data_IF_936143909867
#
_entry.id   IF_936143909867
#
_cell.length_a   1.000
_cell.length_b   1.000
_cell.length_c   1.000
_cell.angle_alpha   90.00
_cell.angle_beta   90.00
_cell.angle_gamma   90.00
#
_symmetry.space_group_name_H-M   'P 1'
#
loop_
_entity.id
_entity.type
_entity.pdbx_description
1 polymer ?
#
# COMPACT_ATOMS: atom_id res chain seq x y z
N UNK A 1 5.04 24.13 16.78
CA UNK A 1 4.41 23.93 15.52
C UNK A 1 5.57 24.01 14.31
N UNK A 2 5.76 23.28 13.17
CA UNK A 2 6.49 23.23 12.62
C UNK A 2 6.19 23.08 11.02
N UNK A 3 6.80 23.26 9.98
CA UNK A 3 6.65 22.45 8.69
C UNK A 3 7.87 21.70 8.13
N UNK A 4 7.61 19.93 8.51
CA UNK A 4 8.62 18.69 7.77
C UNK A 4 8.02 18.30 6.38
N UNK A 5 9.43 18.28 5.82
CA UNK A 5 9.54 17.01 4.98
C UNK A 5 9.26 15.79 5.22
N UNK A 6 8.15 15.24 4.92
CA UNK A 6 8.18 13.08 5.84
C UNK A 6 9.54 12.69 4.64
N UNK A 7 8.68 13.08 3.67
CA UNK A 7 8.99 12.09 2.22
C UNK A 7 9.04 12.90 1.17
N UNK A 8 10.11 11.97 -0.29
CA UNK A 8 9.66 12.45 -1.36
C UNK A 8 9.30 11.21 -2.06
N UNK A 9 9.25 11.48 -3.44
CA UNK A 9 9.88 11.12 -4.92
C UNK A 9 10.14 11.30 -5.54
N UNK A 10 10.36 11.26 -7.12
CA UNK A 10 10.51 11.83 -8.13
C UNK A 10 9.37 12.61 -8.66
N UNK A 11 7.90 12.51 -8.05
CA UNK A 11 6.65 12.45 -8.28
C UNK A 11 5.50 13.60 -7.26
N UNK A 12 6.24 13.47 -6.05
CA UNK A 12 5.50 13.80 -5.16
C UNK A 12 6.00 14.34 -3.84
N UNK A 13 5.58 15.08 -2.67
CA UNK A 13 6.27 15.11 -1.34
C UNK A 13 5.11 15.04 -0.29
N UNK A 14 5.52 14.13 0.28
CA UNK A 14 4.67 14.14 1.81
C UNK A 14 5.34 15.43 3.06
N UNK A 15 4.64 16.21 3.58
CA UNK A 15 4.73 17.14 4.30
C UNK A 15 3.54 17.18 5.87
N UNK A 16 4.58 17.66 6.89
CA UNK A 16 3.88 17.56 7.95
C UNK A 16 4.06 18.91 8.84
N UNK A 17 2.28 19.39 8.97
CA UNK A 17 2.37 20.58 10.04
C UNK A 17 2.02 19.95 11.43
N UNK A 18 3.53 20.04 11.98
CA UNK A 18 3.96 19.23 13.29
C UNK A 18 2.88 20.04 14.42
N UNK A 19 2.26 19.43 15.38
CA UNK A 19 1.22 20.10 17.01
C UNK A 19 -0.03 21.00 16.22
N UNK A 20 -0.48 20.83 14.98
CA UNK A 20 -1.46 21.62 14.69
C UNK A 20 -2.34 21.17 15.04
N UNK A 21 -2.71 19.43 15.31
CA UNK A 21 -3.75 18.33 15.58
C UNK A 21 -3.46 17.23 15.85
N UNK A 22 -4.58 16.28 15.51
CA UNK A 22 -4.73 14.84 15.85
C UNK A 22 -4.67 14.10 14.05
N UNK A 23 -5.97 13.88 13.76
CA UNK A 23 -5.54 13.75 12.05
C UNK A 23 -5.68 14.41 11.29
N UNK A 24 -6.92 15.52 11.69
CA UNK A 24 -6.94 17.00 11.20
C UNK A 24 -6.48 17.92 12.23
N UNK A 25 -5.67 19.18 11.73
CA UNK A 25 -5.30 19.91 12.58
C UNK A 25 -6.86 21.21 13.02
N UNK A 26 -6.50 21.78 13.96
CA UNK A 26 -7.72 22.47 14.83
C UNK A 26 -8.34 23.96 14.06
N UNK A 27 -7.61 24.01 12.82
CA UNK A 27 -7.83 25.00 11.77
C UNK A 27 -7.34 24.72 10.13
N UNK A 28 -8.30 24.83 9.42
CA UNK A 28 -7.77 24.93 7.77
C UNK A 28 -6.70 25.88 8.03
N UNK A 29 -5.63 24.98 6.90
CA UNK A 29 -4.43 25.98 6.70
C UNK A 29 -4.09 26.01 4.85
N UNK A 30 -3.60 26.79 4.68
CA UNK A 30 -3.10 26.78 3.14
C UNK A 30 -1.46 26.41 2.89
N UNK A 31 -1.32 25.76 1.63
CA UNK A 31 0.08 24.94 1.28
C UNK A 31 0.09 25.97 0.48
N UNK A 32 1.31 26.00 0.40
CA UNK A 32 2.38 27.33 -1.19
C UNK A 32 3.55 26.74 -1.76
N UNK A 33 3.42 26.22 -2.78
CA UNK A 33 4.58 25.70 -3.69
C UNK A 33 5.68 26.25 -4.48
N UNK A 34 6.87 26.83 -4.30
CA UNK A 34 7.13 27.78 -5.24
C UNK A 34 6.72 29.28 -4.77
N UNK A 35 6.02 30.18 -3.48
CA UNK A 35 5.61 30.50 -3.25
C UNK A 35 3.86 30.92 -4.15
N UNK A 36 3.53 29.90 -4.98
CA UNK A 36 2.35 29.62 -5.32
C UNK A 36 1.23 29.09 -4.60
N UNK A 37 0.12 29.40 -4.47
CA UNK A 37 -0.94 28.68 -3.78
C UNK A 37 -0.87 27.15 -4.31
N UNK A 38 -1.24 26.11 -3.71
CA UNK A 38 -1.00 24.54 -3.63
C UNK A 38 -1.92 24.33 -3.26
N UNK A 39 -2.75 24.08 -2.36
CA UNK A 39 -3.67 23.41 -1.75
C UNK A 39 -3.76 24.06 -0.27
N UNK A 40 -5.30 23.77 -0.40
CA UNK A 40 -6.08 24.22 1.22
C UNK A 40 -6.67 22.65 1.80
N UNK A 41 -6.25 22.39 3.25
CA UNK A 41 -6.71 21.21 3.68
C UNK A 41 -6.44 21.75 5.25
N UNK A 42 -6.75 21.02 5.81
CA UNK A 42 -6.98 20.69 7.44
C UNK A 42 -6.43 19.13 8.23
N UNK A 43 -5.53 18.83 6.86
CA UNK A 43 -4.28 17.51 7.77
C UNK A 43 -2.94 17.72 7.47
N UNK A 44 -3.19 16.97 9.28
CA UNK A 44 -1.45 17.41 9.80
C UNK A 44 -0.46 16.62 8.53
N UNK A 45 -0.87 15.47 7.88
CA UNK A 45 -0.08 14.83 7.03
C UNK A 45 -0.70 14.95 5.34
N UNK A 46 0.05 15.70 4.54
CA UNK A 46 -0.29 16.39 3.17
C UNK A 46 0.46 15.76 2.05
N UNK A 47 0.23 14.43 1.68
CA UNK A 47 0.58 14.22 0.20
C UNK A 47 0.49 15.59 -0.62
N UNK A 48 1.59 15.79 -1.16
CA UNK A 48 1.40 16.65 -2.59
C UNK A 48 2.01 16.32 -3.84
N UNK A 49 1.49 16.28 -4.72
CA UNK A 49 1.30 15.55 -6.12
C UNK A 49 2.18 16.87 -7.58
N UNK A 50 2.36 16.35 -8.37
CA UNK A 50 2.60 16.63 -10.19
C UNK A 50 3.99 17.46 -10.33
N UNK A 51 5.06 16.90 -9.09
CA UNK A 51 6.12 17.68 -9.11
C UNK A 51 6.68 17.15 -10.65
N UNK A 52 8.25 17.47 -11.00
CA UNK A 52 9.04 17.43 -12.24
C UNK A 52 10.04 16.72 -11.33
N UNK A 53 10.69 15.51 -11.97
CA UNK A 53 12.03 14.42 -11.39
C UNK A 53 12.97 15.68 -11.01
N UNK A 54 13.81 15.51 -10.02
CA UNK A 54 15.40 15.81 -9.91
C UNK A 54 14.97 17.52 -10.11
N UNK A 55 14.26 17.93 -9.16
CA UNK A 55 13.98 19.73 -9.19
C UNK A 55 13.72 19.98 -7.65
N UNK A 56 14.21 21.03 -7.68
CA UNK A 56 14.29 21.71 -6.59
C UNK A 56 12.94 22.43 -6.28
N UNK A 57 12.41 22.18 -5.01
CA UNK A 57 11.19 23.07 -4.51
C UNK A 57 10.88 23.50 -2.95
N UNK A 58 10.45 24.37 -3.12
CA UNK A 58 10.04 25.36 -1.72
C UNK A 58 8.96 24.88 -0.86
N UNK A 59 8.60 24.54 0.24
CA UNK A 59 7.05 24.22 0.41
C UNK A 59 7.05 25.49 1.74
N UNK A 60 5.90 25.99 1.73
CA UNK A 60 5.49 26.98 2.86
C UNK A 60 4.07 26.76 3.41
N UNK A 61 3.80 26.92 4.13
CA UNK A 61 1.94 26.36 4.95
C UNK A 61 2.22 27.67 5.92
N UNK A 62 0.78 28.34 5.56
CA UNK A 62 -0.19 29.61 6.40
C UNK A 62 -1.49 28.80 7.00
N UNK A 63 -1.01 29.09 8.48
CA UNK A 63 -1.62 28.67 9.24
C UNK A 63 -2.20 29.70 10.60
N UNK A 64 -3.42 29.89 10.80
CA UNK A 64 -3.77 31.24 11.34
C UNK A 64 -3.05 32.34 11.15
N UNK A 65 -2.94 32.58 9.62
CA UNK A 65 -2.20 34.09 9.31
C UNK A 65 -0.56 33.93 9.64
N UNK A 66 0.06 32.84 10.05
CA UNK A 66 1.39 32.70 10.65
C UNK A 66 1.62 31.61 9.41
N UNK A 67 2.91 32.31 8.93
CA UNK A 67 3.74 31.45 7.48
C UNK A 67 4.47 30.57 9.06
N UNK A 68 5.02 29.23 8.17
CA UNK A 68 5.71 28.24 8.32
C UNK A 68 6.58 27.44 7.08
N UNK A 69 7.75 27.42 7.60
CA UNK A 69 9.09 27.07 6.41
C UNK A 69 9.66 28.16 6.12
N UNK A 70 10.36 28.16 5.05
CA UNK A 70 10.55 27.41 3.95
C UNK A 70 10.69 25.59 4.69
N UNK A 71 10.51 24.54 3.79
CA UNK A 71 11.03 23.48 3.37
C UNK A 71 11.23 23.26 2.05
N UNK A 72 12.70 23.08 1.94
CA UNK A 72 13.56 23.20 0.72
C UNK A 72 13.92 21.63 0.54
N UNK A 73 13.60 21.02 -0.92
CA UNK A 73 14.12 19.86 -0.78
C UNK A 73 14.22 19.28 -2.83
N UNK A 74 14.91 18.03 -3.10
CA UNK A 74 15.30 18.11 -4.22
C UNK A 74 14.52 16.49 -4.91
N UNK A 75 13.42 16.79 -5.56
CA UNK A 75 12.91 15.06 -6.01
C UNK A 75 13.70 14.20 -6.98
N UNK A 76 13.53 12.95 -6.35
CA UNK A 76 14.06 12.00 -6.72
C UNK A 76 14.69 12.32 -8.08
N UNK A 77 15.23 11.73 -8.81
CA UNK A 77 15.46 11.36 -10.52
C UNK A 77 14.63 9.91 -10.74
N UNK A 78 14.09 10.66 -11.89
CA UNK A 78 13.62 9.28 -12.88
C UNK A 78 14.09 9.14 -14.04
N UNK A 79 14.06 8.15 -14.20
CA UNK A 79 14.61 7.98 -15.62
C UNK A 79 13.58 7.97 -17.14
N UNK A 80 12.50 7.17 -16.33
CA UNK A 80 11.63 6.92 -17.79
C UNK A 80 10.43 6.45 -16.79
N UNK A 81 9.55 7.03 -17.61
CA UNK A 81 7.83 6.47 -17.39
C UNK A 81 7.43 5.67 -18.12
N UNK A 82 6.95 4.81 -17.82
CA UNK A 82 6.59 3.36 -18.49
C UNK A 82 5.17 3.46 -18.32
N UNK A 83 3.94 4.04 -19.21
CA UNK A 83 2.81 3.71 -19.11
C UNK A 83 2.00 2.87 -19.22
N UNK A 84 1.03 2.34 -18.74
CA UNK A 84 0.88 0.85 -18.85
C UNK A 84 -0.04 0.56 -19.90
N UNK A 85 -0.51 1.62 -20.90
CA UNK A 85 -1.34 1.39 -21.79
C UNK A 85 -0.67 1.18 -23.29
N UNK A 86 0.43 1.92 -22.75
CA UNK A 86 1.59 1.61 -23.97
C UNK A 86 1.86 -0.15 -24.16
N UNK A 87 1.69 -0.62 -23.10
CA UNK A 87 1.61 -1.60 -22.94
C UNK A 87 0.52 -2.79 -23.09
N UNK A 88 -0.51 -2.09 -23.55
CA UNK A 88 -1.94 -2.98 -23.90
C UNK A 88 -3.01 -2.75 -23.04
N UNK A 89 -2.63 -2.00 -21.89
CA UNK A 89 -3.97 -1.71 -20.88
C UNK A 89 -5.03 -0.82 -21.50
N UNK A 90 -6.02 -1.08 -21.10
CA UNK A 90 -7.20 -0.80 -21.48
C UNK A 90 -8.35 0.42 -20.63
N UNK A 91 -7.87 -0.18 -19.47
CA UNK A 91 -8.43 0.61 -18.45
C UNK A 91 -10.28 0.83 -18.20
N UNK A 92 -10.98 -0.20 -18.87
CA UNK A 92 -12.46 0.50 -19.35
C UNK A 92 -12.84 -0.38 -18.39
N UNK A 93 -12.25 -1.13 -17.43
CA UNK A 93 -13.32 -1.69 -16.65
C UNK A 93 -13.73 -3.54 -16.98
N UNK A 94 -13.22 -3.78 -18.13
CA UNK A 94 -13.93 -4.78 -18.79
C UNK A 94 -13.29 -5.80 -18.90
N UNK A 95 -12.13 -5.59 -19.82
CA UNK A 95 -10.51 -6.31 -19.83
C UNK A 95 -9.99 -6.42 -18.97
N UNK A 96 -9.11 -8.14 -18.93
CA UNK A 96 -7.70 -8.64 -18.23
C UNK A 96 -6.96 -7.35 -18.78
N UNK A 97 -6.59 -6.75 -17.76
CA UNK A 97 -5.33 -5.57 -17.74
C UNK A 97 -4.19 -6.38 -17.34
N UNK A 98 -4.60 -7.46 -16.30
CA UNK A 98 -3.07 -8.17 -15.38
C UNK A 98 -1.89 -8.22 -16.37
N UNK A 99 -1.81 -8.61 -17.30
CA UNK A 99 -0.34 -9.04 -18.01
C UNK A 99 0.07 -7.50 -18.78
N UNK A 100 -0.86 -6.41 -19.26
CA UNK A 100 -0.21 -5.60 -19.48
C UNK A 100 0.55 -4.58 -18.73
N UNK A 101 -0.41 -4.70 -17.64
CA UNK A 101 0.33 -4.05 -16.16
C UNK A 101 1.60 -5.11 -15.63
N UNK A 102 1.48 -6.10 -15.60
CA UNK A 102 3.05 -6.99 -15.16
C UNK A 102 3.69 -6.98 -16.23
N UNK A 103 3.52 -6.82 -17.36
CA UNK A 103 4.63 -6.57 -18.10
C UNK A 103 5.65 -5.54 -18.32
N UNK A 104 4.50 -4.15 -17.98
CA UNK A 104 5.27 -2.40 -17.73
C UNK A 104 6.40 -3.16 -16.19
N UNK A 105 5.87 -3.48 -15.09
CA UNK A 105 6.73 -3.55 -14.08
C UNK A 105 7.55 -4.66 -14.31
N UNK A 106 7.79 -5.72 -15.20
CA UNK A 106 8.82 -6.86 -15.49
C UNK A 106 9.94 -5.75 -16.32
N UNK A 107 9.21 -5.14 -17.36
CA UNK A 107 10.18 -4.18 -18.29
C UNK A 107 10.94 -3.01 -17.31
N UNK A 108 10.47 -2.67 -16.20
CA UNK A 108 10.89 -1.23 -15.35
C UNK A 108 12.60 -1.90 -14.83
N UNK A 109 13.37 -0.55 -14.27
CA UNK A 109 14.23 -0.80 -13.96
C UNK A 109 14.34 -0.13 -12.66
N UNK A 110 15.36 -0.05 -12.07
CA UNK A 110 15.77 1.52 -11.38
C UNK A 110 15.37 2.48 -11.76
N UNK A 111 15.07 3.30 -10.50
CA UNK A 111 14.65 4.85 -11.23
C UNK A 111 13.67 4.51 -12.19
N UNK A 112 12.64 3.83 -12.97
CA UNK A 112 12.02 4.10 -13.22
C UNK A 112 10.24 3.68 -13.10
N UNK A 113 9.37 4.88 -13.09
CA UNK A 113 8.14 4.77 -12.95
C UNK A 113 7.48 3.81 -13.66
N UNK A 114 6.32 3.48 -12.73
CA UNK A 114 5.41 2.65 -14.08
C UNK A 114 4.09 2.98 -13.95
N UNK A 115 3.60 3.89 -14.40
CA UNK A 115 2.11 4.74 -14.52
C UNK A 115 1.04 3.82 -14.91
N UNK A 116 0.03 4.07 -14.22
CA UNK A 116 -1.40 3.45 -14.17
C UNK A 116 -2.18 4.79 -14.27
N UNK A 117 -2.87 5.41 -15.76
CA UNK A 117 -3.43 6.64 -15.68
C UNK A 117 -5.11 6.44 -15.39
N UNK A 118 -5.67 7.41 -15.11
CA UNK A 118 -7.23 7.16 -15.14
C UNK A 118 -7.98 6.22 -16.06
N UNK A 119 -9.01 5.66 -15.00
CA UNK A 119 -9.34 4.36 -15.50
C UNK A 119 -9.64 2.87 -14.85
N UNK A 120 -10.51 2.15 -15.11
CA UNK A 120 -10.56 0.87 -14.26
C UNK A 120 -10.10 -0.36 -14.93
N UNK A 121 -9.05 -0.76 -14.40
CA UNK A 121 -8.44 -2.15 -14.50
C UNK A 121 -8.65 -3.03 -14.45
N UNK A 122 -9.12 -4.49 -14.85
CA UNK A 122 -9.43 -5.35 -14.44
C UNK A 122 -8.43 -6.04 -14.15
N UNK A 123 -7.96 -6.52 -13.19
CA UNK A 123 -6.51 -7.28 -12.40
C UNK A 123 -7.18 -8.55 -11.31
N UNK A 124 -6.20 -9.68 -11.95
CA UNK A 124 -6.40 -10.63 -10.84
C UNK A 124 -5.05 -11.04 -9.89
N UNK A 125 -3.84 -11.06 -9.78
CA UNK A 125 -2.79 -10.69 -9.12
C UNK A 125 -1.43 -10.23 -9.87
N UNK A 126 -1.23 -8.76 -9.46
CA UNK A 126 0.21 -8.24 -9.80
C UNK A 126 0.98 -8.93 -8.66
N UNK A 127 2.31 -8.70 -9.29
CA UNK A 127 3.73 -9.47 -8.50
C UNK A 127 4.46 -8.52 -8.66
N UNK A 128 4.94 -8.24 -7.49
CA UNK A 128 5.88 -6.91 -7.06
C UNK A 128 7.54 -7.11 -7.24
N UNK A 129 8.17 -6.74 -7.89
CA UNK A 129 9.98 -6.49 -7.93
C UNK A 129 10.54 -5.92 -7.21
N UNK A 130 12.33 -6.02 -7.13
CA UNK A 130 12.70 -4.72 -6.81
C UNK A 130 12.75 -3.87 -7.85
N UNK A 131 12.98 -2.77 -7.17
CA UNK A 131 13.25 -1.26 -7.48
C UNK A 131 12.11 -0.84 -8.29
N UNK A 132 10.75 -0.91 -7.75
CA UNK A 132 9.52 -0.27 -8.35
C UNK A 132 9.47 0.65 -7.93
N UNK A 133 8.53 1.94 -8.81
CA UNK A 133 7.77 2.72 -8.14
C UNK A 133 6.56 2.74 -9.38
N UNK A 134 5.82 2.33 -8.80
CA UNK A 134 4.12 1.98 -9.24
C UNK A 134 3.33 2.85 -9.15
N UNK A 135 2.96 3.73 -9.37
CA UNK A 135 1.86 5.08 -9.69
C UNK A 135 0.60 4.89 -9.94
N UNK A 136 -0.05 5.06 -9.11
CA UNK A 136 -1.44 4.84 -9.33
C UNK A 136 -2.33 6.62 -9.59
N UNK A 137 -2.56 6.96 -10.80
CA UNK A 137 -2.78 8.18 -11.13
C UNK A 137 -4.03 8.95 -10.22
N UNK A 138 -4.80 9.84 -9.89
CA UNK A 138 -6.32 10.32 -9.79
C UNK A 138 -6.50 9.47 -10.73
N UNK A 139 -8.04 9.26 -10.49
CA UNK A 139 -8.96 7.94 -11.03
C UNK A 139 -8.71 6.66 -11.77
N UNK A 140 -7.56 6.65 -11.31
CA UNK A 140 -7.22 5.05 -11.89
C UNK A 140 -7.70 4.10 -10.51
N UNK A 141 -8.21 2.98 -10.97
CA UNK A 141 -8.89 1.73 -10.24
C UNK A 141 -7.95 0.37 -10.44
N UNK A 142 -7.14 -0.02 -10.14
CA UNK A 142 -7.02 -1.72 -9.72
C UNK A 142 -8.14 -2.36 -9.47
N UNK A 143 -8.92 -2.52 -10.02
CA UNK A 143 -9.98 -3.38 -9.79
C UNK A 143 -10.01 -5.20 -9.97
N UNK A 144 -10.01 -5.80 -8.73
CA UNK A 144 -9.71 -7.02 -8.96
C UNK A 144 -10.92 -8.21 -9.63
N UNK A 145 -10.56 -8.85 -10.26
CA UNK A 145 -11.74 -10.34 -10.38
C UNK A 145 -11.98 -11.16 -9.00
N UNK A 146 -12.97 -11.20 -9.24
CA UNK A 146 -13.54 -11.64 -7.81
C UNK A 146 -13.69 -13.45 -8.43
N UNK A 147 -13.75 -13.77 -9.18
CA UNK A 147 -13.41 -15.34 -9.69
C UNK A 147 -12.32 -16.27 -9.22
N UNK A 148 -12.64 -17.40 -8.35
CA UNK A 148 -11.10 -18.01 -7.73
C UNK A 148 -10.62 -18.59 -8.59
N UNK A 149 -10.58 -18.98 -10.04
CA UNK A 149 -9.88 -19.46 -11.17
C UNK A 149 -8.94 -18.40 -12.00
N UNK A 150 -9.48 -17.37 -11.58
CA UNK A 150 -8.33 -16.21 -12.03
C UNK A 150 -7.20 -16.03 -10.85
N UNK A 151 -7.24 -16.61 -9.89
CA UNK A 151 -5.76 -16.30 -8.92
C UNK A 151 -5.15 -17.59 -8.62
N UNK A 152 -3.78 -17.38 -9.16
CA UNK A 152 -3.07 -18.55 -8.78
C UNK A 152 -2.62 -18.87 -7.47
N UNK A 153 -2.53 -20.40 -6.88
CA UNK A 153 -2.76 -20.60 -5.70
C UNK A 153 -1.14 -20.73 -5.16
N UNK A 154 -0.91 -20.07 -4.37
CA UNK A 154 0.44 -20.08 -3.26
C UNK A 154 0.12 -21.49 -2.74
N UNK A 155 1.56 -22.40 -2.55
CA UNK A 155 1.49 -23.26 -1.50
C UNK A 155 1.54 -22.42 -0.32
N UNK A 156 1.23 -23.17 1.07
CA UNK A 156 1.95 -22.83 2.13
C UNK A 156 3.17 -22.60 2.71
N UNK A 157 3.71 -23.91 2.50
CA UNK A 157 5.21 -24.12 2.94
C UNK A 157 5.49 -25.20 2.01
N UNK A 158 6.79 -24.97 1.34
CA UNK A 158 7.48 -26.01 0.57
C UNK A 158 8.75 -26.47 0.98
N UNK A 159 9.10 -27.27 1.24
CA UNK A 159 10.65 -28.29 1.58
C UNK A 159 11.76 -27.68 0.60
N UNK A 160 12.58 -27.08 0.84
CA UNK A 160 13.60 -27.60 0.08
C UNK A 160 14.23 -28.91 -0.51
N UNK A 161 14.77 -28.90 -1.43
CA UNK A 161 15.22 -30.09 -2.37
C UNK A 161 16.34 -30.90 -1.18
N UNK A 162 17.29 -30.27 -0.38
CA UNK A 162 17.91 -30.76 0.82
C UNK A 162 17.53 -31.49 1.98
N UNK A 163 16.35 -31.03 1.92
CA UNK A 163 15.62 -31.12 3.65
C UNK A 163 15.82 -30.60 4.52
N UNK A 164 16.80 -29.56 4.51
CA UNK A 164 17.53 -28.56 5.17
C UNK A 164 16.46 -27.28 5.88
N UNK A 165 15.80 -26.90 4.59
CA UNK A 165 14.81 -25.40 5.02
C UNK A 165 13.22 -25.28 4.32
N UNK A 166 12.65 -24.89 4.83
CA UNK A 166 11.27 -24.45 4.27
C UNK A 166 11.26 -23.40 3.09
N UNK A 167 10.64 -23.43 2.62
CA UNK A 167 10.11 -21.77 1.43
C UNK A 167 8.73 -21.53 2.20
N UNK A 168 8.32 -20.60 2.80
CA UNK A 168 6.77 -19.77 3.08
C UNK A 168 6.88 -19.47 2.41
N UNK A 169 5.52 -19.31 1.14
CA UNK A 169 5.10 -18.11 0.15
C UNK A 169 3.99 -17.95 0.65
N UNK A 170 2.62 -18.38 1.74
CA UNK A 170 1.71 -17.90 2.10
C UNK A 170 1.48 -18.27 3.34
N UNK A 171 0.42 -17.37 4.22
CA UNK A 171 0.28 -17.71 5.58
C UNK A 171 -1.48 -17.22 5.64
N UNK A 172 -1.97 -17.83 6.33
CA UNK A 172 -3.47 -17.73 6.66
C UNK A 172 -3.85 -18.27 8.29
N UNK A 173 -4.15 -16.84 9.07
CA UNK A 173 -4.42 -16.92 10.24
C UNK A 173 -2.88 -17.74 11.07
N UNK A 174 -1.77 -16.91 10.35
CA UNK A 174 -0.53 -17.25 11.04
C UNK A 174 -0.10 -18.77 10.41
N UNK A 175 -0.92 -19.97 10.10
CA UNK A 175 -0.45 -20.82 9.74
C UNK A 175 -0.06 -20.78 7.64
N UNK A 176 1.31 -21.74 7.56
CA UNK A 176 1.29 -21.54 5.88
C UNK A 176 0.81 -22.97 5.79
N UNK A 177 -0.30 -22.27 5.17
CA UNK A 177 -1.37 -23.12 4.62
C UNK A 177 -1.70 -22.49 2.68
N UNK A 178 -2.42 -23.38 2.14
CA UNK A 178 -2.74 -22.73 0.68
C UNK A 178 -3.22 -21.60 0.45
N UNK A 179 -2.77 -20.72 -0.03
CA UNK A 179 -4.19 -19.49 0.07
C UNK A 179 -4.19 -19.03 -1.60
N UNK A 180 -4.89 -17.76 -1.93
CA UNK A 180 -4.91 -17.44 -3.73
C UNK A 180 -3.87 -16.65 -2.96
N UNK A 181 -2.80 -16.17 -3.70
CA UNK A 181 -2.03 -15.48 -4.06
C UNK A 181 -3.01 -13.78 -3.89
N UNK A 182 -2.22 -12.46 -3.31
CA UNK A 182 -2.79 -11.82 -3.06
C UNK A 182 -3.14 -10.77 -4.60
N UNK A 183 -4.04 -9.82 -4.17
CA UNK A 183 -4.59 -9.04 -5.69
C UNK A 183 -2.70 -8.53 -5.80
N UNK A 184 -2.01 -7.80 -4.91
CA UNK A 184 -0.86 -7.19 -4.72
C UNK A 184 0.44 -8.06 -4.09
N UNK A 185 1.09 -8.63 -4.74
CA UNK A 185 2.17 -9.69 -4.07
C UNK A 185 2.98 -9.34 -4.61
N UNK A 186 3.88 -9.46 -2.66
CA UNK A 186 5.53 -8.91 -3.06
C UNK A 186 5.89 -10.41 -2.30
N UNK A 187 7.34 -11.17 -2.92
CA UNK A 187 8.22 -11.81 -2.28
C UNK A 187 9.82 -12.12 -2.33
N UNK A 188 9.93 -11.72 -1.34
CA UNK A 188 11.46 -11.51 -1.36
C UNK A 188 11.71 -10.47 -2.38
N UNK A 189 11.34 -9.34 -2.14
CA UNK A 189 11.29 -7.96 -2.91
C UNK A 189 11.75 -6.54 -1.89
N UNK A 190 12.17 -5.80 -2.75
CA UNK A 190 12.95 -4.76 -1.97
C UNK A 190 13.16 -3.44 -2.89
N UNK A 191 13.08 -2.08 -2.32
CA UNK A 191 12.72 -1.26 -2.59
C UNK A 191 11.70 -0.67 -3.71
N UNK A 192 10.33 -0.78 -3.11
CA UNK A 192 9.17 -0.76 -3.44
C UNK A 192 8.20 0.16 -3.19
N UNK A 193 8.01 1.10 -4.04
CA UNK A 193 6.76 2.59 -3.66
C UNK A 193 5.96 2.54 -4.66
N UNK A 194 4.86 2.10 -4.23
CA UNK A 194 2.92 2.24 -4.30
C UNK A 194 2.64 3.41 -4.07
N UNK A 195 2.59 4.54 -5.03
CA UNK A 195 2.21 6.07 -4.88
C UNK A 195 1.30 6.44 -5.62
N UNK A 196 0.61 7.76 -5.74
CA UNK A 196 -0.26 8.15 -5.79
C UNK A 196 -1.75 8.48 -5.75
N UNK A 197 -3.14 8.59 -6.28
CA UNK A 197 -4.38 9.19 -5.59
C UNK A 197 -5.36 8.26 -6.19
N UNK A 198 -4.89 6.85 -6.83
CA UNK A 198 -5.95 6.07 -7.28
C UNK A 198 -5.84 5.20 -6.48
N UNK A 199 -6.76 4.32 -6.44
CA UNK A 199 -7.45 2.97 -5.76
C UNK A 199 -7.46 1.51 -6.50
N UNK A 200 -6.89 0.76 -5.01
CA UNK A 200 -6.97 -0.67 -5.39
C UNK A 200 -8.16 -1.68 -4.45
N UNK A 201 -8.49 -1.93 -5.47
CA UNK A 201 -10.19 -1.86 -4.97
C UNK A 201 -10.19 -4.02 -4.82
N UNK A 202 -10.70 -4.59 -4.09
CA UNK A 202 -10.41 -5.74 -4.01
C UNK A 202 -12.12 -6.73 -4.53
N UNK A 203 -12.86 -5.70 -5.01
CA UNK A 203 -14.26 -6.40 -5.41
C UNK A 203 -14.98 -6.79 -4.75
N UNK A 204 -14.77 -7.13 -3.45
CA UNK A 204 -15.63 -8.06 -2.74
C UNK A 204 -16.92 -7.31 -1.96
N UNK A 205 -17.94 -8.61 -1.92
CA UNK A 205 -18.85 -8.18 -1.61
C UNK A 205 -19.29 -9.51 -0.57
N UNK A 206 -20.59 -9.46 -0.10
CA UNK A 206 -21.10 -10.53 0.89
C UNK A 206 -21.69 -11.81 -0.07
N UNK A 207 -21.65 -11.52 -1.62
CA UNK A 207 -21.97 -12.34 -2.43
C UNK A 207 -21.09 -13.88 -2.95
N UNK A 208 -19.86 -12.87 -2.22
CA UNK A 208 -18.21 -13.53 -3.25
C UNK A 208 -17.28 -13.82 -2.26
N UNK A 209 -16.04 -13.33 -1.81
CA UNK A 209 -15.05 -14.02 -0.63
C UNK A 209 -16.13 -13.72 0.66
N UNK A 210 -16.77 -12.88 0.64
CA UNK A 210 -17.16 -12.32 2.33
C UNK A 210 -18.31 -13.87 2.72
N UNK A 211 -18.90 -14.03 1.61
CA UNK A 211 -19.82 -15.30 1.99
C UNK A 211 -18.99 -16.75 2.76
N UNK A 212 -19.56 -17.00 3.23
CA UNK A 212 -18.66 -18.26 3.76
C UNK A 212 -17.22 -18.27 4.31
N UNK A 213 -16.88 -17.10 4.51
CA UNK A 213 -15.61 -16.69 4.74
C UNK A 213 -14.98 -17.23 5.66
N UNK A 214 -15.13 -18.52 6.45
CA UNK A 214 -14.76 -19.55 7.33
C UNK A 214 -14.82 -20.75 6.89
N UNK A 215 -15.23 -20.73 5.42
CA UNK A 215 -15.31 -22.14 4.96
C UNK A 215 -13.99 -22.06 4.21
N UNK A 216 -13.07 -22.88 3.91
CA UNK A 216 -11.88 -23.24 2.73
C UNK A 216 -12.42 -23.38 1.66
N UNK A 217 -12.70 -23.02 0.31
CA UNK A 217 -12.82 -23.36 -1.01
C UNK A 217 -12.00 -23.03 -2.30
N UNK A 218 -11.65 -24.55 -2.24
CA UNK A 218 -10.23 -24.68 -3.03
C UNK A 218 -9.08 -24.63 -2.32
N UNK A 219 -8.41 -23.30 -2.07
CA UNK A 219 -8.28 -22.15 -0.93
C UNK A 219 -8.27 -21.35 -0.27
N UNK A 220 -7.47 -20.54 0.98
CA UNK A 220 -7.99 -19.40 1.56
C UNK A 220 -8.12 -18.23 1.32
N UNK A 221 -9.00 -17.56 1.26
CA UNK A 221 -9.10 -16.12 0.55
C UNK A 221 -7.88 -15.06 0.12
N UNK A 222 -7.64 -14.39 -0.71
CA UNK A 222 -6.69 -13.97 -0.94
C UNK A 222 -6.52 -12.51 -0.11
N UNK A 223 -5.38 -11.98 0.27
CA UNK A 223 -5.29 -10.89 0.88
C UNK A 223 -5.35 -9.85 -0.19
N UNK A 224 -5.63 -8.09 0.11
CA UNK A 224 -5.72 -7.26 -0.66
C UNK A 224 -4.12 -7.02 -1.34
N UNK A 225 -3.23 -6.56 -0.23
CA UNK A 225 -1.78 -6.74 -0.50
C UNK A 225 -0.94 -7.89 0.88
N UNK A 226 -0.31 -8.45 0.14
CA UNK A 226 0.64 -9.14 0.79
C UNK A 226 2.16 -9.46 0.58
N UNK A 227 3.24 -8.93 1.62
CA UNK A 227 4.36 -8.75 1.25
C UNK A 227 5.15 -10.01 2.17
N UNK A 228 6.05 -10.51 1.76
CA UNK A 228 6.79 -11.90 2.46
C UNK A 228 8.62 -11.55 2.56
N UNK A 229 9.16 -11.45 3.76
CA UNK A 229 10.63 -11.12 3.35
C UNK A 229 10.58 -9.96 2.19
N UNK A 230 10.15 -9.05 2.33
CA UNK A 230 10.30 -7.67 1.73
C UNK A 230 11.27 -6.41 2.40
N UNK A 231 11.84 -5.94 2.04
CA UNK A 231 12.57 -4.82 2.73
C UNK A 231 12.23 -3.56 1.77
N UNK A 232 11.66 -1.99 2.49
CA UNK A 232 11.75 -0.71 1.83
C UNK A 232 11.00 -0.39 0.80
N UNK A 233 9.51 -0.90 1.73
CA UNK A 233 8.69 -1.14 0.81
C UNK A 233 7.85 0.23 1.22
N UNK A 234 7.07 1.00 0.46
CA UNK A 234 6.32 2.66 0.85
C UNK A 234 4.66 2.35 -0.22
N UNK A 235 3.88 2.64 0.82
CA UNK A 235 2.90 2.69 0.08
C UNK A 235 2.36 4.48 0.74
N UNK A 236 2.18 4.94 -0.08
CA UNK A 236 1.62 6.68 -0.11
C UNK A 236 0.53 7.26 -0.88
N UNK A 237 -0.36 7.63 -0.28
CA UNK A 237 -1.71 8.22 -0.59
C UNK A 237 -2.54 7.80 -1.25
N UNK A 238 -2.37 6.41 -1.92
CA UNK A 238 -3.42 5.63 -2.38
C UNK A 238 -4.23 5.25 -1.29
N UNK A 239 -5.88 4.51 -1.85
CA UNK A 239 -7.00 4.31 -1.26
C UNK A 239 -6.38 2.46 -1.87
N UNK A 240 -7.14 1.85 -0.35
CA UNK A 240 -6.71 0.72 -0.73
C UNK A 240 -8.36 0.08 0.08
N UNK A 241 -9.11 -1.12 -1.03
CA UNK A 241 -10.38 -1.12 -0.39
C UNK A 241 -11.26 -2.12 -0.87
N UNK A 242 -12.31 -2.85 0.05
CA UNK A 242 -12.96 -3.75 -0.18
C UNK A 242 -11.95 -5.83 -0.65
N UNK A 243 -11.33 -5.36 0.38
CA UNK A 243 -10.51 -6.70 0.33
C UNK A 243 -11.31 -8.00 0.50
N UNK A 244 -10.86 -8.73 -0.09
CA UNK A 244 -11.25 -10.57 -0.16
C UNK A 244 -10.68 -11.42 1.60
N UNK A 245 -9.75 -10.89 1.97
CA UNK A 245 -9.24 -10.54 3.71
C UNK A 245 -8.73 -9.77 4.31
N UNK A 246 -7.51 -10.16 4.73
CA UNK A 246 -6.45 -8.98 5.84
C UNK A 246 -6.76 -7.78 4.58
N UNK A 247 -6.53 -6.38 4.88
CA UNK A 247 -6.02 -5.91 3.54
C UNK A 247 -4.75 -5.15 3.74
N UNK A 248 -3.80 -5.06 4.35
CA UNK A 248 -2.18 -4.74 4.52
C UNK A 248 -1.57 -6.09 5.14
N UNK A 249 -1.29 -7.14 4.58
CA UNK A 249 -0.71 -8.08 5.16
C UNK A 249 0.79 -8.28 5.22
N UNK A 250 1.99 -7.34 5.65
CA UNK A 250 3.22 -7.25 5.44
C UNK A 250 3.54 -8.31 6.99
N UNK A 251 4.54 -9.84 6.15
CA UNK A 251 5.10 -10.95 6.56
C UNK A 251 6.54 -10.76 6.35
N UNK A 252 7.33 -10.87 7.45
CA UNK A 252 8.87 -11.00 7.95
C UNK A 252 9.23 -9.95 7.36
N UNK A 253 8.68 -8.71 7.12
CA UNK A 253 9.11 -7.85 5.95
C UNK A 253 9.65 -6.44 7.14
N UNK A 254 10.91 -5.32 6.63
CA UNK A 254 11.37 -4.74 7.40
C UNK A 254 10.83 -3.27 6.46
N UNK A 255 11.40 -2.27 7.33
CA UNK A 255 11.83 -0.65 6.67
C UNK A 255 10.56 -0.66 5.82
N UNK A 256 9.02 -0.29 6.96
CA UNK A 256 7.93 -0.15 5.89
C UNK A 256 7.36 1.37 6.05
N UNK A 257 6.10 1.89 5.34
CA UNK A 257 5.74 2.72 5.74
C UNK A 257 4.48 3.08 5.03
N UNK A 258 3.89 3.23 5.61
CA UNK A 258 2.10 3.18 5.54
C UNK A 258 1.59 4.99 5.51
N UNK A 259 2.23 5.84 4.59
CA UNK A 259 1.57 7.09 4.56
C UNK A 259 0.62 7.45 3.79
N UNK A 260 -0.28 8.70 4.70
CA UNK A 260 -1.66 9.24 3.67
C UNK A 260 -2.49 7.66 3.13
N UNK A 261 -2.11 6.65 3.43
CA UNK A 261 -3.31 5.57 2.87
C UNK A 261 -4.79 5.68 3.41
N UNK A 262 -5.61 5.32 2.87
CA UNK A 262 -7.01 5.33 3.11
C UNK A 262 -7.07 3.67 3.02
N UNK A 263 -7.51 2.98 3.90
CA UNK A 263 -7.84 1.58 4.49
C UNK A 263 -9.37 1.99 4.67
N UNK A 264 -10.38 0.77 3.61
CA UNK A 264 -11.81 0.98 3.39
C UNK A 264 -12.21 -0.58 3.54
N UNK A 265 -13.00 -0.67 4.22
CA UNK A 265 -14.31 -1.74 3.78
C UNK A 265 -15.54 -0.85 4.22
N UNK A 266 -16.03 -1.87 4.25
CA UNK A 266 -17.93 -1.46 4.59
C UNK A 266 -17.79 -2.44 6.25
N UNK A 267 -18.27 -1.34 7.43
CA UNK A 267 -17.86 -2.12 8.93
C UNK A 267 -18.78 -3.38 9.13
N UNK A 268 -19.35 -4.24 8.19
CA UNK A 268 -20.42 -5.43 8.50
C UNK A 268 -19.44 -6.25 7.50
N UNK A 269 -18.12 -6.18 6.85
CA UNK A 269 -17.17 -6.83 5.89
C UNK A 269 -16.96 -7.95 7.04
N UNK A 270 -15.87 -9.30 6.24
CA UNK A 270 -15.65 -9.86 7.55
C UNK A 270 -14.63 -10.47 6.98
N UNK A 271 -13.32 -10.05 8.36
CA UNK A 271 -11.74 -10.45 8.27
C UNK A 271 -11.03 -9.28 7.35
N UNK A 272 -11.64 -8.65 7.48
CA UNK A 272 -10.97 -6.78 6.89
C UNK A 272 -9.86 -6.30 7.28
N UNK A 273 -9.32 -6.59 8.27
CA UNK A 273 -8.39 -6.06 9.20
C UNK A 273 -7.40 -5.16 8.44
N UNK A 274 -7.36 -4.00 8.97
CA UNK A 274 -7.07 -3.01 8.28
C UNK A 274 -4.91 -3.08 7.85
N UNK A 275 -4.22 -3.27 8.68
CA UNK A 275 -3.00 -3.31 8.92
C UNK A 275 -2.39 -4.15 10.09
N UNK A 276 -1.83 -5.86 8.83
CA UNK A 276 -1.50 -6.87 9.93
C UNK A 276 -0.03 -7.10 9.97
N UNK A 277 1.11 -6.17 10.75
CA UNK A 277 2.55 -6.64 10.58
C UNK A 277 2.52 -7.51 11.47
N UNK A 278 2.93 -8.79 10.74
CA UNK A 278 3.36 -10.34 11.33
C UNK A 278 5.05 -10.25 11.08
N UNK A 279 5.58 -10.46 12.11
CA UNK A 279 6.72 -10.76 12.33
C UNK A 279 7.86 -9.34 11.62
N UNK A 280 7.68 -8.05 11.96
CA UNK A 280 7.77 -7.28 11.12
C UNK A 280 9.10 -6.31 11.63
N UNK A 281 10.04 -5.62 11.08
CA UNK A 281 10.34 -4.56 12.03
C UNK A 281 10.96 -3.16 11.15
N UNK A 282 10.50 -2.03 12.13
CA UNK A 282 10.75 -0.53 11.52
C UNK A 282 9.29 -0.04 10.64
N UNK A 283 8.68 -0.25 11.27
CA UNK A 283 7.28 0.00 10.76
C UNK A 283 6.64 1.37 10.49
N UNK A 284 6.99 2.68 10.14
CA UNK A 284 6.07 3.84 10.18
C UNK A 284 4.66 3.60 9.53
N UNK A 285 3.24 3.84 10.08
CA UNK A 285 1.95 4.33 10.06
C UNK A 285 1.83 5.80 10.68
N UNK A 286 1.62 6.46 9.42
CA UNK A 286 1.77 7.66 9.27
C UNK A 286 0.27 8.54 8.53
N UNK A 287 -0.34 9.33 9.04
CA UNK A 287 -1.48 10.37 8.07
C UNK A 287 -2.54 9.02 7.84
N UNK A 288 -2.78 7.97 7.95
CA UNK A 288 -3.73 7.16 7.66
C UNK A 288 -5.00 6.83 7.86
N UNK A 289 -6.29 6.90 7.07
CA UNK A 289 -7.12 6.91 7.30
C UNK A 289 -7.68 4.99 7.53
N UNK A 290 -8.40 4.56 8.88
CA UNK A 290 -9.13 3.36 8.33
C UNK A 290 -10.03 3.50 9.18
N UNK A 291 -11.00 2.51 8.50
CA UNK A 291 -12.95 2.22 8.77
C UNK A 291 -12.93 1.22 8.06
N UNK A 292 -12.84 -0.11 8.79
CA UNK A 292 -13.57 -1.57 8.40
C UNK A 292 -14.12 -2.05 9.06
N UNK A 293 -14.36 -3.90 8.87
CA UNK A 293 -15.16 -4.50 9.79
C UNK A 293 -14.52 -5.52 10.68
N UNK A 294 -13.34 -5.68 10.52
CA UNK A 294 -12.11 -6.12 11.51
C UNK A 294 -11.14 -4.88 12.48
N UNK A 295 -10.09 -5.62 12.85
CA UNK A 295 -9.33 -5.12 13.50
C UNK A 295 -8.42 -3.94 12.91
N UNK A 296 -8.94 -2.45 13.13
CA UNK A 296 -7.88 -1.60 12.56
C UNK A 296 -6.35 -1.97 12.07
N UNK A 297 -5.75 -2.44 13.38
CA UNK A 297 -4.44 -2.58 12.98
C UNK A 297 -4.30 -3.86 14.17
N UNK A 298 -4.07 -5.02 13.03
CA UNK A 298 -3.44 -6.16 14.38
C UNK A 298 -2.09 -6.77 14.17
N UNK A 299 -1.84 -6.26 15.20
CA UNK A 299 -0.22 -6.60 15.38
C UNK A 299 0.74 -7.80 15.82
N UNK A 300 1.10 -8.85 14.87
CA UNK A 300 1.23 -10.24 14.94
C UNK A 300 2.68 -10.59 15.53
N UNK A 301 3.22 -11.75 15.60
CA UNK A 301 4.30 -11.76 15.81
C UNK A 301 4.41 -14.01 15.32
N UNK A 302 3.52 -14.00 14.03
CA UNK A 302 3.70 -15.58 14.08
C UNK A 302 2.52 -16.20 15.10
N UNK A 303 1.97 -17.81 14.62
CA UNK A 303 1.14 -18.16 15.42
C UNK A 303 1.80 -19.99 15.64
N UNK A 304 1.84 -20.20 16.85
CA UNK A 304 2.31 -21.96 17.20
C UNK A 304 3.53 -22.32 16.55
N UNK A 305 3.42 -22.81 15.40
CA UNK A 305 4.76 -23.39 15.16
C UNK A 305 5.65 -22.90 14.34
N UNK A 306 4.70 -21.49 13.76
CA UNK A 306 5.43 -20.23 13.45
C UNK A 306 6.32 -19.56 13.95
N UNK A 307 5.47 -19.41 15.25
CA UNK A 307 6.18 -18.64 16.58
C UNK A 307 7.55 -19.70 16.90
N UNK A 308 7.16 -21.10 17.37
CA UNK A 308 8.33 -21.57 17.68
C UNK A 308 9.62 -21.34 16.68
N UNK A 309 9.13 -21.90 15.66
CA UNK A 309 10.38 -22.35 14.48
C UNK A 309 11.42 -21.14 14.33
N UNK A 310 10.44 -19.55 14.37
CA UNK A 310 11.30 -18.34 13.92
C UNK A 310 11.45 -17.57 14.88
N UNK A 311 10.44 -17.59 15.63
CA UNK A 311 10.49 -16.42 17.43
C UNK A 311 10.94 -15.39 16.46
N UNK A 312 10.35 -14.47 15.44
CA UNK A 312 10.62 -12.99 15.24
C UNK A 312 9.39 -12.38 15.72
N UNK A 313 9.78 -11.02 16.39
CA UNK A 313 8.60 -10.71 17.11
C UNK A 313 8.36 -9.74 16.28
N UNK A 314 7.28 -9.40 16.22
CA UNK A 314 7.23 -7.46 14.97
C UNK A 314 7.87 -6.34 16.42
N UNK A 315 8.73 -5.79 15.95
CA UNK A 315 9.29 -4.62 16.60
C UNK A 315 9.49 -3.36 16.00
N UNK A 316 9.69 -2.41 16.24
CA UNK A 316 10.26 -0.57 16.22
C UNK A 316 8.67 -0.17 15.14
N UNK A 317 7.63 -0.24 15.99
CA UNK A 317 6.53 0.09 14.94
C UNK A 317 5.88 1.68 15.59
N UNK A 318 5.92 2.54 14.74
CA UNK A 318 5.04 4.17 14.67
C UNK A 318 3.86 4.15 14.06
N UNK A 319 2.85 4.17 15.06
CA UNK A 319 1.56 4.74 14.61
C UNK A 319 1.38 6.29 14.81
N UNK A 320 1.09 6.82 14.00
CA UNK A 320 0.59 8.67 14.78
C UNK A 320 -0.11 9.33 13.33
N UNK A 321 -0.63 10.46 13.83
CA UNK A 321 -1.90 11.36 12.79
C UNK A 321 -2.37 10.10 12.09
N UNK A 322 -2.89 9.46 12.61
CA UNK A 322 -3.78 8.32 12.28
C UNK A 322 -5.64 8.35 12.32
N UNK A 323 -6.55 8.39 11.61
CA UNK A 323 -7.60 8.18 12.00
C UNK A 323 -8.32 6.68 11.48
N UNK A 324 -8.65 6.58 12.80
CA UNK A 324 -9.58 4.85 12.69
C UNK A 324 -10.97 5.13 13.16
N UNK A 325 -12.04 4.77 12.55
CA UNK A 325 -13.19 4.84 12.75
C UNK A 325 -14.04 3.87 13.23
N UNK A 326 -14.34 2.85 12.04
CA UNK A 326 -15.21 1.76 12.62
C UNK A 326 -13.82 -0.04 12.59
N UNK A 327 -14.13 -0.85 12.94
CA UNK A 327 -13.01 -1.60 13.26
C UNK A 327 -13.77 -2.43 14.38
#
# INVERSE_FOLDING_TARGET
>A
MELVLVTNTARSAVVELTEAGKYYSEKEYDIYVNGEHFAHTDKQITSLYGFKPDTEYEITAVYDGKEYGPVVFRTDYEFVTLNVRDFGAYGDGKHDDTNAIQCAIMASKKNTRVLVPEGTYRISSIFLKDDLTLELAKGATLLAFTDREKFAILPGMIESYDEKSEYNLSSWEGNPVDSFAAIICGLNVKNVTITGEGTIDGGTTHDNWWKNCKVRNIAWRPNLFFINHCEYVTLQGITVQNSPCWTLHPYFSNHLKFIDVKIKAPADSHNTDGLDPESCDDVLVLGTYISVGDDCIAIKSGKIYMAEKYNIPTTNMIVRQCCMRDG
#
